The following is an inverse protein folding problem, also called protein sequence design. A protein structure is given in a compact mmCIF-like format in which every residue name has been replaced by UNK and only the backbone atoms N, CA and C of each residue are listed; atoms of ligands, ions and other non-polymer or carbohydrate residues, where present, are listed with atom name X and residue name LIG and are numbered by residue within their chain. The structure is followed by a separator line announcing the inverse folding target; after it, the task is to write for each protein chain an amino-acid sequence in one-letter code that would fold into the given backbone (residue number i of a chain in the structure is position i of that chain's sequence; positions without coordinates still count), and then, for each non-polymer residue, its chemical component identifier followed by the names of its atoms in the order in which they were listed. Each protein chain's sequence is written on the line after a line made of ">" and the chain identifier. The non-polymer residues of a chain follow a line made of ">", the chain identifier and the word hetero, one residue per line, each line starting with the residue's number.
data_IF_001623739844
#
_entry.id   IF_001623739844
#
_cell.length_a   1.000
_cell.length_b   1.000
_cell.length_c   1.000
_cell.angle_alpha   90.00
_cell.angle_beta   90.00
_cell.angle_gamma   90.00
#
_symmetry.space_group_name_H-M   'P 1'
#
loop_
_entity.id
_entity.type
_entity.pdbx_description
1 polymer ?
#
# COMPACT_ATOMS: atom_id res chain seq x y z
N UNK A 1 18.89 -16.37 -8.46
CA UNK A 1 19.09 -15.60 -9.34
C UNK A 1 19.27 -14.08 -8.92
N UNK A 2 18.42 -13.66 -8.40
CA UNK A 2 18.20 -12.35 -8.28
C UNK A 2 19.79 -11.88 -6.73
N UNK A 3 19.50 -12.80 -5.53
CA UNK A 3 20.77 -12.69 -4.31
C UNK A 3 22.11 -12.65 -4.99
N UNK A 4 22.73 -13.15 -6.51
CA UNK A 4 23.93 -13.25 -6.94
C UNK A 4 23.87 -11.74 -7.22
N UNK A 5 23.26 -10.95 -7.43
CA UNK A 5 23.76 -9.32 -8.12
C UNK A 5 24.14 -8.57 -6.86
N UNK A 6 25.44 -8.21 -6.57
CA UNK A 6 25.75 -7.12 -5.72
C UNK A 6 24.32 -6.13 -5.29
N UNK A 7 23.78 -5.57 -6.12
CA UNK A 7 22.90 -4.51 -6.04
C UNK A 7 21.76 -4.85 -5.09
N UNK A 8 21.10 -5.84 -5.72
CA UNK A 8 19.83 -6.27 -5.45
C UNK A 8 20.01 -7.29 -3.83
N UNK A 9 21.11 -7.94 -3.55
CA UNK A 9 21.54 -7.92 -2.17
C UNK A 9 22.09 -6.76 -1.43
N UNK A 10 22.44 -5.99 -1.57
CA UNK A 10 23.08 -4.64 -0.87
C UNK A 10 21.47 -3.60 -0.30
N UNK A 11 20.61 -3.92 -1.29
CA UNK A 11 19.27 -3.15 -1.05
C UNK A 11 18.13 -4.31 -0.15
N UNK A 12 18.27 -5.44 -0.23
CA UNK A 12 17.52 -6.66 0.78
C UNK A 12 18.29 -6.31 2.19
N UNK A 13 19.65 -6.56 2.21
CA UNK A 13 20.54 -6.48 3.47
C UNK A 13 20.16 -4.74 3.91
N UNK A 14 20.09 -3.68 3.33
CA UNK A 14 19.52 -2.68 3.64
C UNK A 14 17.76 -2.77 4.08
N UNK A 15 17.52 -3.01 3.40
CA UNK A 15 15.37 -2.80 3.60
C UNK A 15 15.70 -4.06 5.26
N UNK A 16 16.22 -5.12 5.30
CA UNK A 16 16.38 -6.07 6.17
C UNK A 16 16.98 -5.34 7.55
N UNK A 17 18.00 -4.64 7.73
CA UNK A 17 18.43 -3.78 8.64
C UNK A 17 17.29 -2.77 9.12
N UNK A 18 16.67 -2.14 8.45
CA UNK A 18 15.79 -1.29 8.70
C UNK A 18 15.25 -0.77 10.66
N UNK A 19 15.39 -0.18 11.00
CA UNK A 19 14.59 0.38 12.25
C UNK A 19 13.79 0.90 12.09
N UNK A 20 12.52 0.66 12.96
CA UNK A 20 11.27 1.40 12.79
C UNK A 20 10.89 2.14 13.93
N UNK A 21 11.05 3.02 13.97
CA UNK A 21 10.58 3.77 15.35
C UNK A 21 8.85 4.26 15.16
N UNK A 22 8.38 3.46 15.89
CA UNK A 22 6.86 3.31 16.25
C UNK A 22 6.53 4.98 16.31
N UNK A 23 7.00 5.99 17.18
CA UNK A 23 6.12 7.23 17.82
C UNK A 23 6.40 7.99 16.05
N UNK A 24 7.53 7.70 15.65
CA UNK A 24 7.67 8.39 14.02
C UNK A 24 6.96 8.13 12.92
N UNK A 25 6.88 6.53 12.55
CA UNK A 25 5.87 6.27 11.66
C UNK A 25 4.36 6.34 12.22
N UNK A 26 3.85 6.70 13.37
CA UNK A 26 2.37 7.43 13.78
C UNK A 26 2.23 8.87 13.40
N UNK A 27 3.22 9.30 13.69
CA UNK A 27 3.15 11.12 13.38
C UNK A 27 2.76 11.27 11.54
N UNK A 28 4.05 10.19 11.27
CA UNK A 28 4.27 10.10 9.69
C UNK A 28 2.39 10.15 8.99
N UNK A 29 2.22 8.95 9.23
CA UNK A 29 0.95 7.67 8.80
C UNK A 29 -0.45 9.25 9.52
N UNK A 30 -0.39 10.00 10.24
CA UNK A 30 -1.12 10.43 10.44
C UNK A 30 -1.30 11.91 9.84
N UNK A 31 -0.07 12.57 9.23
CA UNK A 31 -0.46 13.27 8.45
C UNK A 31 -1.08 13.13 7.20
N UNK A 32 -1.07 11.96 6.95
CA UNK A 32 -2.16 11.79 5.82
C UNK A 32 -3.50 12.34 5.69
N UNK A 33 -4.22 12.53 6.98
CA UNK A 33 -5.23 13.50 7.23
C UNK A 33 -5.46 14.99 6.61
N UNK A 34 -3.87 15.32 6.47
CA UNK A 34 -3.80 16.83 5.97
C UNK A 34 -3.80 17.08 4.34
N UNK A 35 -3.88 15.65 3.52
CA UNK A 35 -3.69 15.70 2.15
C UNK A 35 -5.17 16.08 1.55
N UNK A 36 -5.13 17.36 1.20
CA UNK A 36 -5.99 17.39 0.28
C UNK A 36 -6.60 17.71 -0.94
N UNK A 37 -5.95 16.41 -1.30
CA UNK A 37 -6.35 15.56 -2.99
C UNK A 37 -7.18 14.19 -2.08
N UNK A 38 -7.58 14.01 -3.73
CA UNK A 38 -8.66 12.87 -3.91
C UNK A 38 -7.85 11.55 -3.53
N UNK A 39 -8.24 10.60 -2.55
CA UNK A 39 -7.51 9.45 -1.98
C UNK A 39 -8.89 8.22 -2.81
N UNK A 40 -7.65 7.33 -3.61
CA UNK A 40 -8.19 6.23 -3.83
C UNK A 40 -6.91 4.71 -2.67
N UNK A 41 -7.79 3.78 -1.84
CA UNK A 41 -7.56 3.11 -0.90
C UNK A 41 -7.74 1.73 -1.78
N UNK A 42 -6.58 1.00 -2.53
CA UNK A 42 -7.12 -0.09 -3.12
C UNK A 42 -6.00 -1.46 -1.73
N UNK A 43 -7.13 -2.22 -1.59
CA UNK A 43 -6.54 -3.08 -0.63
C UNK A 43 -7.48 -5.06 -0.96
N UNK A 44 -6.46 -5.24 -0.42
CA UNK A 44 -6.68 -7.33 -0.58
C UNK A 44 -7.06 -8.12 0.80
N UNK A 45 -7.94 -8.83 0.27
CA UNK A 45 -7.99 -9.27 1.73
C UNK A 45 -6.44 -10.54 1.99
N UNK A 46 -5.93 -10.08 2.50
CA UNK A 46 -4.73 -10.65 2.95
C UNK A 46 -4.07 -11.30 4.07
N UNK A 47 -3.50 -12.25 4.65
CA UNK A 47 -2.64 -12.26 5.84
C UNK A 47 -1.67 -11.76 6.48
N UNK A 48 -1.32 -10.90 5.60
CA UNK A 48 -0.06 -9.83 6.17
C UNK A 48 -0.78 -8.22 6.32
N UNK A 49 -1.47 -8.03 5.96
CA UNK A 49 -2.61 -6.58 6.66
C UNK A 49 -3.68 -7.13 6.00
N UNK A 50 -4.03 -6.42 8.06
CA UNK A 50 -5.54 -6.98 8.56
C UNK A 50 -6.43 -5.66 7.37
N UNK A 51 -7.65 -6.52 7.28
CA UNK A 51 -8.75 -5.62 6.37
C UNK A 51 -9.54 -4.06 7.01
N UNK A 52 -8.63 -3.87 8.81
CA UNK A 52 -9.52 -3.60 9.53
C UNK A 52 -8.06 -1.73 8.88
N UNK A 53 -7.41 -2.42 8.67
CA UNK A 53 -6.57 -1.15 8.22
C UNK A 53 -6.64 -0.48 7.03
N UNK A 54 -7.19 -1.09 6.02
CA UNK A 54 -7.89 -0.12 4.87
C UNK A 54 -9.09 0.09 5.06
N UNK A 55 -9.96 0.23 5.93
CA UNK A 55 -10.87 1.12 6.36
C UNK A 55 -10.18 1.94 7.56
N UNK A 56 -9.46 1.97 8.03
CA UNK A 56 -9.05 2.81 9.11
C UNK A 56 -8.11 4.04 7.98
N UNK A 57 -7.52 3.34 7.27
CA UNK A 57 -6.65 4.33 6.03
C UNK A 57 -7.94 5.29 5.14
N UNK A 58 -8.64 4.43 4.29
CA UNK A 58 -9.76 5.40 3.93
C UNK A 58 -10.65 6.08 4.29
N UNK A 59 -10.66 6.25 5.97
CA UNK A 59 -10.94 7.22 7.13
C UNK A 59 -10.40 8.29 7.32
N UNK A 60 -9.17 7.80 7.39
CA UNK A 60 -8.07 8.85 7.49
C UNK A 60 -7.99 9.77 6.81
N UNK A 61 -8.03 9.37 5.46
CA UNK A 61 -7.87 10.17 4.56
C UNK A 61 -9.09 10.69 3.45
N UNK A 62 -9.84 10.60 4.48
CA UNK A 62 -11.54 10.54 3.69
C UNK A 62 -11.90 9.98 2.17
N UNK A 63 -10.83 8.84 2.05
CA UNK A 63 -10.66 8.35 0.48
C UNK A 63 -12.02 7.44 0.22
N UNK A 64 -11.60 6.93 -0.88
CA UNK A 64 -12.38 6.03 -1.70
C UNK A 64 -11.54 4.46 -1.13
N UNK A 65 -12.55 3.70 -0.39
CA UNK A 65 -12.16 1.97 -0.54
C UNK A 65 -12.44 0.85 -1.95
N UNK A 66 -11.52 0.54 -2.52
CA UNK A 66 -11.77 -0.16 -3.26
C UNK A 66 -11.13 -1.79 -2.70
N UNK A 67 -11.61 -3.17 -2.93
CA UNK A 67 -10.76 -4.09 -2.78
C UNK A 67 -10.84 -4.92 -4.06
N UNK A 68 -9.38 -5.42 -4.42
CA UNK A 68 -9.12 -6.30 -5.13
C UNK A 68 -8.75 -7.46 -4.62
N UNK A 69 -10.19 -8.56 -5.53
CA UNK A 69 -10.21 -10.16 -5.28
C UNK A 69 -8.79 -10.64 -5.67
N UNK A 70 -9.13 -12.23 -5.48
CA UNK A 70 -7.94 -13.02 -5.55
C UNK A 70 -6.71 -12.32 -5.79
N UNK A 71 -6.15 -11.72 -4.48
CA UNK A 71 -4.63 -10.97 -4.41
C UNK A 71 -3.90 -10.90 -3.15
N UNK A 72 -2.72 -10.90 -3.24
CA UNK A 72 -2.10 -10.43 -1.87
C UNK A 72 -1.72 -8.93 -1.73
N UNK A 73 -0.84 -8.80 -0.86
CA UNK A 73 0.05 -7.86 -0.65
C UNK A 73 0.29 -6.98 -1.93
N UNK A 74 0.63 -7.54 -3.27
CA UNK A 74 1.19 -6.67 -4.14
C UNK A 74 0.01 -6.72 -5.26
N UNK A 75 -0.81 -6.25 -5.00
CA UNK A 75 -2.30 -6.61 -5.77
C UNK A 75 -1.56 -5.95 -7.17
N UNK A 76 -1.77 -5.14 -7.28
CA UNK A 76 -1.05 -4.45 -8.68
C UNK A 76 0.05 -5.82 -9.63
N UNK A 77 0.64 -6.69 -9.20
CA UNK A 77 1.16 -8.32 -9.84
C UNK A 77 0.15 -8.92 -9.91
N UNK A 78 -0.76 -9.24 -9.01
CA UNK A 78 -1.31 -10.34 -8.54
C UNK A 78 -2.80 -10.26 -9.73
N UNK A 79 -3.09 -8.82 -9.64
CA UNK A 79 -3.94 -8.49 -10.54
C UNK A 79 -4.24 -6.98 -11.41
N UNK A 80 -3.52 -7.12 -12.07
CA UNK A 80 -3.33 -5.79 -13.30
C UNK A 80 -4.62 -5.07 -13.97
N UNK A 81 -4.91 -5.83 -14.23
CA UNK A 81 -6.41 -5.39 -14.67
C UNK A 81 -7.44 -4.52 -13.74
N UNK A 82 -7.55 -5.24 -12.71
CA UNK A 82 -8.88 -5.00 -11.72
C UNK A 82 -7.95 -3.95 -11.42
N UNK A 83 -6.90 -3.83 -10.53
CA UNK A 83 -5.87 -2.64 -10.59
C UNK A 83 -6.53 -1.61 -11.47
N UNK A 84 -5.58 -1.36 -12.40
CA UNK A 84 -5.87 -0.52 -13.54
C UNK A 84 -7.14 -0.31 -14.16
N UNK A 85 -8.28 -0.63 -13.77
CA UNK A 85 -9.73 -0.77 -13.55
C UNK A 85 -10.26 0.50 -13.00
N UNK A 86 -9.79 0.35 -11.21
CA UNK A 86 -10.11 0.91 -9.99
C UNK A 86 -9.70 2.17 -10.18
N UNK A 87 -7.96 2.02 -10.79
CA UNK A 87 -7.47 3.53 -11.10
C UNK A 87 -8.12 4.39 -11.89
N UNK A 88 -8.55 4.07 -12.93
CA UNK A 88 -9.36 4.24 -14.51
C UNK A 88 -10.42 4.98 -13.77
N UNK A 89 -11.07 4.15 -13.15
CA UNK A 89 -12.87 4.71 -12.71
C UNK A 89 -12.23 5.86 -11.62
N UNK A 90 -11.48 5.88 -10.99
CA UNK A 90 -11.16 6.98 -10.01
C UNK A 90 -10.61 8.63 -10.46
N UNK A 91 -9.69 7.99 -11.84
CA UNK A 91 -9.53 9.36 -12.57
C UNK A 91 -10.59 10.57 -13.12
N UNK A 92 -11.47 9.43 -13.75
CA UNK A 92 -12.51 10.23 -14.47
C UNK A 92 -13.40 10.37 -13.44
N UNK A 93 -14.08 10.70 -12.33
CA UNK A 93 -15.09 10.97 -11.46
C UNK A 93 -15.15 12.00 -11.38
#
# INVERSE_FOLDING_TARGET
>A
AGLADRRIRHDLVKYCRTKFDKADLIRATNRLSDFAGDVLVLWSRNPVMPDDHATRLAELTGGTLRYVDDANVLVMLDQPEQTAREIGAFLTR
#
